data_IF_841610998113
#
_entry.id   IF_841610998113
#
_cell.length_a   1.000
_cell.length_b   1.000
_cell.length_c   1.000
_cell.angle_alpha   90.00
_cell.angle_beta   90.00
_cell.angle_gamma   90.00
#
_symmetry.space_group_name_H-M   'P 1'
#
loop_
_entity.id
_entity.type
_entity.pdbx_description
1 polymer ?
#
# COMPACT_ATOMS: atom_id res chain seq x y z
N UNK A 1 -17.61 -12.21 -9.35
CA UNK A 1 -17.01 -12.84 -10.34
C UNK A 1 -18.22 -12.34 -11.90
N UNK A 2 -19.42 -13.20 -11.52
CA UNK A 2 -20.47 -12.53 -12.62
C UNK A 2 -20.69 -11.63 -12.77
N UNK A 3 -20.69 -10.58 -11.76
CA UNK A 3 -21.10 -9.06 -11.88
C UNK A 3 -19.60 -8.22 -12.28
N UNK A 4 -18.19 -8.72 -12.28
CA UNK A 4 -17.21 -8.21 -13.00
C UNK A 4 -17.61 -8.73 -14.37
N UNK A 5 -17.81 -10.20 -14.94
CA UNK A 5 -18.03 -11.18 -16.49
C UNK A 5 -18.88 -9.50 -16.90
N UNK A 6 -19.75 -9.21 -16.53
CA UNK A 6 -20.81 -8.16 -16.57
C UNK A 6 -20.43 -6.78 -16.98
N UNK A 7 -19.41 -6.56 -15.98
CA UNK A 7 -18.57 -5.04 -16.50
C UNK A 7 -18.11 -4.93 -17.24
N UNK A 8 -17.15 -6.26 -17.71
CA UNK A 8 -15.90 -6.39 -18.47
C UNK A 8 -16.66 -6.14 -19.76
N UNK A 9 -18.00 -6.75 -19.85
CA UNK A 9 -18.74 -6.90 -21.37
C UNK A 9 -19.17 -5.93 -21.69
N UNK A 10 -19.34 -4.71 -20.75
CA UNK A 10 -20.25 -3.19 -20.49
C UNK A 10 -19.91 -2.97 -21.95
N UNK A 11 -18.65 -2.29 -22.14
CA UNK A 11 -18.59 -1.89 -23.74
C UNK A 11 -18.83 -2.05 -24.40
N UNK A 12 -18.75 -3.22 -24.98
CA UNK A 12 -19.26 -4.54 -26.26
C UNK A 12 -20.50 -4.19 -25.92
N UNK A 13 -21.41 -4.39 -25.27
CA UNK A 13 -22.88 -3.73 -25.06
C UNK A 13 -23.10 -2.60 -25.46
N UNK A 14 -22.89 -2.11 -24.96
CA UNK A 14 -22.83 -0.31 -24.92
C UNK A 14 -22.28 0.14 -26.30
N UNK A 15 -21.56 -0.44 -27.06
CA UNK A 15 -21.55 -0.06 -28.48
C UNK A 15 -22.50 -0.37 -29.62
N UNK A 16 -23.24 -1.95 -29.32
CA UNK A 16 -24.06 -2.16 -29.66
C UNK A 16 -25.14 -1.34 -30.07
N UNK A 17 -25.58 -1.29 -28.07
CA UNK A 17 -27.10 -0.26 -27.93
C UNK A 17 -26.54 0.96 -28.74
N UNK A 18 -25.39 1.84 -28.90
CA UNK A 18 -25.17 2.65 -29.24
C UNK A 18 -25.83 2.90 -30.65
N UNK A 19 -24.82 1.57 -31.58
CA UNK A 19 -25.08 1.59 -32.97
C UNK A 19 -26.52 1.28 -33.39
N UNK A 20 -27.54 0.58 -32.47
CA UNK A 20 -29.21 0.46 -32.20
C UNK A 20 -29.61 1.86 -32.60
N UNK A 21 -29.15 2.36 -31.42
CA UNK A 21 -30.02 4.01 -31.08
C UNK A 21 -29.60 4.95 -32.68
N UNK A 22 -28.63 4.97 -32.32
CA UNK A 22 -27.77 5.94 -33.79
C UNK A 22 -28.61 5.95 -35.08
N UNK A 23 -29.11 4.23 -35.44
CA UNK A 23 -30.37 3.68 -36.53
C UNK A 23 -31.33 4.51 -36.47
N UNK A 24 -32.13 4.73 -35.21
CA UNK A 24 -33.33 4.99 -34.95
C UNK A 24 -33.47 6.61 -35.19
N UNK A 25 -32.20 7.30 -35.08
CA UNK A 25 -32.23 8.59 -35.26
C UNK A 25 -33.12 9.25 -36.39
N UNK A 26 -34.55 10.01 -36.44
CA UNK A 26 -35.00 10.66 -37.20
C UNK A 26 -34.68 11.63 -38.13
N UNK A 27 -33.28 11.69 -38.48
CA UNK A 27 -32.69 12.88 -38.52
C UNK A 27 -30.98 11.88 -38.95
N UNK A 28 -30.16 12.29 -40.17
CA UNK A 28 -28.78 12.31 -40.30
C UNK A 28 -27.97 13.53 -39.43
N UNK A 29 -28.01 13.72 -38.11
CA UNK A 29 -26.96 14.42 -37.47
C UNK A 29 -25.50 14.18 -38.48
N UNK A 30 -25.43 15.77 -38.75
CA UNK A 30 -24.08 15.58 -39.43
C UNK A 30 -22.86 15.91 -38.52
N UNK A 31 -22.94 15.13 -37.14
CA UNK A 31 -22.15 14.77 -36.21
C UNK A 31 -20.38 14.03 -37.69
N UNK A 32 -19.26 14.39 -37.38
CA UNK A 32 -18.22 13.72 -37.84
C UNK A 32 -17.72 12.21 -36.62
N UNK A 33 -18.74 12.22 -35.52
CA UNK A 33 -18.39 10.70 -35.22
C UNK A 33 -19.78 10.36 -34.74
N UNK A 34 -20.08 9.20 -35.23
CA UNK A 34 -21.40 8.97 -34.56
C UNK A 34 -21.68 8.98 -33.02
N UNK A 35 -22.54 9.51 -32.25
CA UNK A 35 -22.61 9.50 -30.95
C UNK A 35 -22.84 8.40 -30.12
N UNK A 36 -21.91 8.12 -28.82
CA UNK A 36 -21.91 6.58 -28.38
C UNK A 36 -22.71 6.87 -26.69
N UNK A 37 -23.38 5.64 -26.19
CA UNK A 37 -23.69 5.60 -24.58
C UNK A 37 -21.92 5.20 -24.34
N UNK A 38 -22.05 5.81 -22.80
CA UNK A 38 -21.09 5.65 -22.38
C UNK A 38 -21.40 5.32 -20.92
N UNK A 39 -20.55 4.44 -20.00
CA UNK A 39 -20.94 4.47 -18.64
C UNK A 39 -19.77 5.39 -18.04
N UNK A 40 -20.21 6.30 -16.86
CA UNK A 40 -19.51 6.88 -16.25
C UNK A 40 -20.07 6.79 -14.96
N UNK A 41 -19.06 6.46 -13.83
CA UNK A 41 -19.30 6.28 -12.42
C UNK A 41 -19.33 7.13 -11.70
N UNK A 42 -21.00 6.82 -11.06
CA UNK A 42 -21.43 7.43 -9.69
C UNK A 42 -22.61 8.64 -10.87
N UNK A 43 -22.42 8.89 -12.29
CA UNK A 43 -23.38 9.41 -13.03
C UNK A 43 -24.38 8.62 -13.51
N UNK A 44 -23.91 7.66 -14.06
CA UNK A 44 -24.80 6.60 -14.54
C UNK A 44 -24.30 6.48 -16.48
N UNK A 45 -25.51 5.34 -17.40
CA UNK A 45 -25.27 5.61 -18.34
C UNK A 45 -25.46 6.93 -19.35
N UNK A 46 -24.82 7.62 -20.13
CA UNK A 46 -24.55 8.83 -21.01
C UNK A 46 -24.95 8.66 -22.37
N UNK A 47 -25.24 9.43 -23.21
CA UNK A 47 -25.16 9.61 -24.63
C UNK A 47 -24.33 10.39 -24.92
N UNK A 48 -23.28 10.47 -25.14
CA UNK A 48 -21.87 11.08 -25.64
C UNK A 48 -21.61 11.69 -27.04
N UNK A 49 -22.33 13.05 -27.48
CA UNK A 49 -22.26 13.86 -28.93
C UNK A 49 -20.41 14.47 -28.53
N UNK A 50 -19.72 14.36 -29.85
CA UNK A 50 -17.84 15.07 -30.21
C UNK A 50 -18.27 16.42 -31.25
N UNK A 51 -17.43 17.11 -30.53
CA UNK A 51 -17.33 18.26 -31.24
C UNK A 51 -17.99 19.43 -31.07
N UNK A 52 -19.69 19.28 -31.14
CA UNK A 52 -20.46 19.96 -31.32
C UNK A 52 -21.58 19.95 -30.14
N UNK A 53 -22.26 20.70 -29.27
CA UNK A 53 -23.04 20.93 -28.93
C UNK A 53 -24.88 20.77 -29.87
N UNK A 54 -25.21 19.77 -29.10
CA UNK A 54 -26.79 19.87 -29.96
C UNK A 54 -27.28 21.08 -29.29
N UNK A 55 -27.52 21.59 -30.81
CA UNK A 55 -28.61 23.30 -30.90
C UNK A 55 -29.67 23.19 -30.28
N UNK A 56 -29.59 24.39 -29.55
CA UNK A 56 -31.45 24.27 -29.01
C UNK A 56 -32.61 23.85 -30.05
N UNK A 57 -32.36 24.81 -30.96
CA UNK A 57 -33.77 24.56 -32.05
C UNK A 57 -33.71 22.64 -32.68
N UNK A 58 -32.49 21.95 -32.26
CA UNK A 58 -32.42 20.57 -31.97
C UNK A 58 -33.31 19.64 -31.34
N UNK A 59 -32.55 20.11 -29.85
CA UNK A 59 -33.32 20.06 -28.59
C UNK A 59 -34.46 19.70 -28.52
N UNK A 60 -35.24 20.92 -29.06
CA UNK A 60 -36.87 21.76 -28.72
C UNK A 60 -37.23 20.32 -30.09
N UNK A 61 -36.94 19.48 -30.62
CA UNK A 61 -37.39 18.63 -31.98
C UNK A 61 -37.37 17.18 -31.14
N UNK A 62 -36.57 17.02 -30.52
CA UNK A 62 -35.89 15.97 -29.49
C UNK A 62 -36.03 16.36 -27.64
N UNK A 63 -37.36 16.02 -27.30
CA UNK A 63 -37.62 16.07 -26.20
C UNK A 63 -37.19 15.07 -25.06
N UNK A 64 -36.53 14.63 -25.56
CA UNK A 64 -36.18 13.27 -24.26
C UNK A 64 -34.46 13.58 -23.99
N UNK A 65 -33.96 14.58 -24.41
CA UNK A 65 -32.84 14.82 -24.31
C UNK A 65 -31.96 15.80 -23.59
N UNK A 66 -31.80 15.30 -22.26
CA UNK A 66 -31.48 16.42 -20.81
C UNK A 66 -29.91 16.09 -20.61
N UNK A 67 -29.21 17.68 -21.01
CA UNK A 67 -27.47 17.49 -20.87
C UNK A 67 -27.56 17.41 -19.24
N UNK A 68 -26.30 16.78 -19.32
CA UNK A 68 -25.88 16.29 -18.33
C UNK A 68 -24.17 17.46 -17.68
N UNK A 69 -23.48 16.82 -18.43
CA UNK A 69 -22.60 17.98 -18.54
C UNK A 69 -21.32 17.82 -19.50
N UNK A 70 -19.94 18.47 -20.01
CA UNK A 70 -19.33 18.85 -21.02
C UNK A 70 -18.05 18.83 -20.49
N UNK A 71 -17.33 17.66 -21.20
CA UNK A 71 -15.56 17.67 -20.79
C UNK A 71 -14.82 18.07 -22.39
N UNK A 72 -13.90 19.74 -21.79
CA UNK A 72 -13.05 20.30 -22.99
C UNK A 72 -11.77 19.89 -22.44
N UNK A 73 -11.81 18.37 -23.54
CA UNK A 73 -10.32 17.94 -23.97
C UNK A 73 -9.53 17.79 -25.22
N UNK A 74 -9.18 17.10 -26.02
CA UNK A 74 -8.71 17.12 -27.01
C UNK A 74 -9.91 16.86 -28.35
N UNK A 75 -10.70 15.97 -27.79
CA UNK A 75 -11.88 16.11 -28.33
C UNK A 75 -13.22 16.74 -27.02
N UNK A 76 -14.09 17.77 -28.00
CA UNK A 76 -15.46 18.26 -26.81
C UNK A 76 -15.94 17.02 -26.62
N UNK A 77 -16.63 17.35 -25.70
CA UNK A 77 -17.57 15.75 -25.74
C UNK A 77 -18.77 16.76 -24.70
N UNK A 78 -19.54 15.90 -25.16
CA UNK A 78 -21.39 16.50 -24.33
C UNK A 78 -21.74 15.36 -24.01
N UNK A 79 -22.26 15.34 -22.93
CA UNK A 79 -22.66 13.99 -22.18
C UNK A 79 -24.65 14.28 -21.97
N UNK A 80 -25.62 14.00 -22.30
CA UNK A 80 -26.99 13.76 -22.20
C UNK A 80 -27.40 12.30 -21.64
N UNK A 81 -28.87 12.64 -21.02
CA UNK A 81 -29.58 11.79 -20.53
C UNK A 81 -30.35 11.58 -21.51
N UNK A 82 -30.82 10.50 -21.66
CA UNK A 82 -31.85 10.07 -22.92
C UNK A 82 -32.72 9.13 -22.11
N UNK A 83 -33.86 8.83 -22.85
CA UNK A 83 -34.91 7.63 -22.36
C UNK A 83 -34.23 6.47 -22.36
N UNK A 84 -33.49 6.02 -23.35
CA UNK A 84 -32.58 4.51 -23.36
C UNK A 84 -31.65 4.89 -22.05
N UNK A 85 -30.68 5.76 -22.07
CA UNK A 85 -29.64 5.36 -20.83
C UNK A 85 -30.33 5.80 -19.56
N UNK A 86 -31.25 6.23 -19.16
CA UNK A 86 -32.31 6.12 -17.94
C UNK A 86 -32.89 4.57 -18.14
N UNK A 87 -33.45 3.95 -19.09
CA UNK A 87 -33.90 2.53 -18.89
C UNK A 87 -32.79 1.87 -19.08
N UNK A 88 -31.00 2.37 -19.45
CA UNK A 88 -30.35 1.22 -19.13
C UNK A 88 -29.64 1.43 -17.68
N UNK A 89 -29.96 2.59 -17.26
CA UNK A 89 -29.76 3.21 -15.57
C UNK A 89 -30.57 2.71 -15.01
N UNK A 90 -32.21 1.79 -14.94
CA UNK A 90 -33.01 0.81 -14.18
C UNK A 90 -32.72 -0.45 -14.64
N UNK A 91 -32.20 -0.87 -15.54
CA UNK A 91 -32.08 -2.41 -15.80
C UNK A 91 -30.72 -2.73 -14.82
N UNK A 92 -29.60 -1.69 -15.69
CA UNK A 92 -28.37 -2.62 -14.69
C UNK A 92 -28.08 -1.83 -13.65
N UNK A 93 -28.33 -0.59 -13.54
CA UNK A 93 -27.75 0.19 -12.01
C UNK A 93 -26.15 0.40 -12.20
N UNK A 94 -25.93 1.09 -11.33
CA UNK A 94 -24.59 0.81 -10.61
C UNK A 94 -23.77 -0.23 -10.37
N UNK A 95 -23.79 -0.83 -12.02
CA UNK A 95 -22.77 -2.11 -11.41
C UNK A 95 -21.35 -2.33 -10.73
N UNK A 96 -20.54 -1.28 -10.66
CA UNK A 96 -19.71 -0.80 -10.52
C UNK A 96 -19.59 -0.86 -9.03
N UNK A 97 -20.57 -0.23 -8.41
CA UNK A 97 -20.61 0.37 -7.05
C UNK A 97 -21.06 -1.16 -6.38
N UNK A 98 -21.53 -1.82 -6.79
CA UNK A 98 -22.51 -3.60 -6.16
C UNK A 98 -20.82 -3.95 -6.50
N UNK A 99 -19.90 -4.27 -7.30
CA UNK A 99 -18.70 -4.86 -7.39
C UNK A 99 -17.65 -4.12 -6.28
N UNK A 100 -17.75 -2.77 -5.69
CA UNK A 100 -16.73 -2.86 -4.73
C UNK A 100 -17.63 -3.22 -2.98
N UNK A 101 -18.84 -2.57 -3.29
CA UNK A 101 -19.08 -3.18 -2.03
C UNK A 101 -19.29 -4.25 -1.52
N UNK A 102 -19.65 -5.07 -2.88
CA UNK A 102 -19.33 -6.83 -2.81
C UNK A 102 -17.99 -6.90 -2.26
N UNK A 103 -16.77 -6.34 -3.13
CA UNK A 103 -15.50 -6.31 -2.25
C UNK A 103 -15.15 -6.28 -1.24
N UNK A 104 -15.61 -5.12 -0.71
CA UNK A 104 -15.37 -4.77 0.69
C UNK A 104 -16.00 -5.54 2.33
N UNK A 105 -17.28 -5.83 1.35
CA UNK A 105 -17.80 -6.71 2.44
C UNK A 105 -16.88 -8.35 2.51
N UNK A 106 -16.69 -8.71 1.39
CA UNK A 106 -15.64 -9.98 0.92
C UNK A 106 -14.09 -9.65 2.04
N UNK A 107 -14.12 -8.32 2.29
CA UNK A 107 -12.37 -8.44 2.70
C UNK A 107 -12.56 -7.82 4.30
N UNK A 108 -13.92 -7.47 4.42
CA UNK A 108 -13.85 -7.12 6.02
C UNK A 108 -14.67 -8.66 6.46
N UNK A 109 -15.06 -9.21 5.85
CA UNK A 109 -15.30 -10.71 6.19
C UNK A 109 -13.77 -11.62 6.15
N UNK A 110 -13.15 -11.73 5.70
CA UNK A 110 -11.82 -12.36 5.78
C UNK A 110 -10.85 -11.54 6.97
N UNK A 111 -10.81 -10.05 6.89
CA UNK A 111 -10.02 -9.66 8.15
C UNK A 111 -10.67 -9.95 9.54
N UNK A 112 -11.97 -10.34 10.06
CA UNK A 112 -12.27 -10.35 10.67
C UNK A 112 -12.04 -12.01 11.07
N UNK A 113 -12.06 -12.78 10.06
CA UNK A 113 -11.63 -14.67 10.11
C UNK A 113 -10.35 -14.21 10.26
N UNK A 114 -9.29 -13.52 9.84
CA UNK A 114 -7.65 -13.99 10.39
C UNK A 114 -7.60 -13.07 11.00
N UNK A 115 -8.47 -12.14 11.78
CA UNK A 115 -7.85 -11.37 13.48
C UNK A 115 -8.62 -12.60 14.40
N UNK A 116 -9.36 -13.67 14.43
CA UNK A 116 -9.49 -14.85 14.87
C UNK A 116 -8.24 -15.73 15.42
N UNK A 117 -6.96 -15.41 14.66
CA UNK A 117 -6.03 -16.29 14.99
C UNK A 117 -5.08 -15.24 15.73
N UNK A 118 -5.33 -14.03 15.75
CA UNK A 118 -3.89 -12.78 16.19
C UNK A 118 -3.65 -13.35 17.22
N UNK A 119 -3.91 -14.27 18.22
CA UNK A 119 -2.89 -15.28 19.30
C UNK A 119 -1.92 -15.52 18.95
N UNK A 120 -2.55 -16.64 17.75
CA UNK A 120 -1.42 -17.56 17.21
C UNK A 120 -0.24 -16.64 16.10
N UNK A 121 -0.76 -15.99 15.54
CA UNK A 121 0.15 -15.10 15.02
C UNK A 121 0.99 -13.80 15.95
N UNK A 122 0.75 -13.76 16.50
CA UNK A 122 1.37 -12.74 17.86
C UNK A 122 2.50 -13.98 18.13
N UNK A 123 1.84 -15.21 18.77
CA UNK A 123 3.04 -15.82 19.22
C UNK A 123 4.13 -16.31 18.28
N UNK A 124 3.72 -16.49 17.04
CA UNK A 124 4.83 -16.95 15.72
C UNK A 124 5.58 -15.54 15.28
N UNK A 125 4.90 -14.72 15.41
CA UNK A 125 5.97 -13.03 14.92
C UNK A 125 6.80 -13.17 16.40
N UNK A 126 6.43 -13.22 17.96
CA UNK A 126 7.46 -13.13 18.58
C UNK A 126 8.55 -14.16 18.80
N UNK A 127 8.03 -15.07 18.47
CA UNK A 127 8.92 -15.96 18.47
C UNK A 127 9.48 -16.39 17.42
N UNK A 128 9.97 -16.01 15.88
CA UNK A 128 10.68 -15.39 15.23
C UNK A 128 11.31 -14.59 15.29
N UNK A 129 10.98 -13.45 16.00
CA UNK A 129 11.78 -12.31 16.46
C UNK A 129 12.72 -12.73 17.43
N UNK A 130 12.46 -13.49 18.41
CA UNK A 130 13.73 -13.77 19.05
C UNK A 130 14.79 -14.93 18.86
N UNK A 131 13.97 -15.50 17.77
CA UNK A 131 14.93 -16.03 17.33
C UNK A 131 15.78 -15.38 16.25
N UNK A 132 15.56 -14.24 15.86
CA UNK A 132 16.30 -13.50 14.62
C UNK A 132 17.61 -12.59 15.87
N UNK A 133 16.76 -12.41 16.75
CA UNK A 133 17.82 -11.68 17.95
C UNK A 133 19.03 -12.40 17.99
N UNK A 134 18.48 -13.69 18.57
CA UNK A 134 19.95 -14.85 19.03
C UNK A 134 20.40 -15.09 17.90
N UNK A 135 19.85 -15.37 16.30
CA UNK A 135 21.15 -16.11 15.36
C UNK A 135 21.96 -14.10 15.14
N UNK A 136 21.19 -13.21 15.40
CA UNK A 136 22.07 -11.82 14.98
C UNK A 136 23.40 -11.95 15.91
N UNK A 137 22.99 -12.24 17.32
CA UNK A 137 23.70 -12.35 18.37
C UNK A 137 25.24 -13.53 18.35
N UNK A 138 24.15 -14.52 17.83
CA UNK A 138 25.35 -15.90 17.46
C UNK A 138 26.18 -15.40 16.75
N UNK A 139 26.15 -15.20 14.99
CA UNK A 139 26.63 -14.10 13.83
C UNK A 139 27.78 -13.50 14.56
N UNK A 140 27.11 -12.26 15.91
CA UNK A 140 28.52 -11.30 15.77
C UNK A 140 29.52 -11.85 16.79
N UNK A 141 29.68 -12.49 17.66
CA UNK A 141 29.80 -13.38 18.45
C UNK A 141 30.73 -14.31 17.87
N UNK A 142 30.47 -14.91 17.15
CA UNK A 142 31.35 -15.83 15.73
C UNK A 142 32.12 -14.87 14.95
N UNK A 143 31.53 -13.97 14.70
CA UNK A 143 32.45 -12.62 13.67
C UNK A 143 33.60 -12.28 14.38
N UNK A 144 32.78 -11.72 15.28
CA UNK A 144 33.99 -10.58 16.87
C UNK A 144 35.11 -11.43 17.50
N UNK A 145 35.00 -13.16 17.44
CA UNK A 145 35.17 -13.42 18.48
C UNK A 145 35.06 -13.25 19.78
N UNK A 146 33.70 -13.22 20.29
CA UNK A 146 32.87 -13.18 21.30
C UNK A 146 33.14 -14.05 22.34
N UNK A 147 33.28 -13.80 23.76
CA UNK A 147 33.28 -15.53 24.32
C UNK A 147 31.82 -15.38 25.24
N UNK A 148 31.32 -16.24 25.83
CA UNK A 148 29.77 -16.47 26.50
C UNK A 148 30.61 -16.21 27.83
N UNK A 149 29.93 -14.95 28.55
CA UNK A 149 30.49 -14.45 29.95
C UNK A 149 29.78 -16.12 30.85
N UNK A 150 30.73 -16.01 32.36
CA UNK A 150 30.44 -16.37 33.13
C UNK A 150 29.78 -16.07 34.39
N UNK A 151 28.69 -16.29 34.51
CA UNK A 151 28.08 -15.80 36.02
C UNK A 151 27.92 -15.86 36.90
N UNK A 152 28.31 -15.24 38.14
CA UNK A 152 28.50 -15.80 39.36
C UNK A 152 27.72 -14.63 40.42
N UNK A 153 27.32 -15.14 41.60
CA UNK A 153 27.00 -14.38 42.51
C UNK A 153 27.63 -14.05 44.00
N UNK A 154 28.94 -13.96 43.24
CA UNK A 154 29.87 -13.50 43.92
C UNK A 154 30.37 -11.42 43.41
N UNK A 155 30.62 -11.01 44.38
CA UNK A 155 31.25 -9.83 43.65
C UNK A 155 32.39 -9.41 43.24
N UNK A 156 32.67 -10.17 41.82
CA UNK A 156 34.53 -10.29 40.79
C UNK A 156 33.26 -9.92 39.51
N UNK A 157 34.23 -8.93 38.99
CA UNK A 157 34.49 -8.70 37.61
C UNK A 157 35.95 -9.35 36.86
N UNK A 158 35.63 -10.09 36.34
CA UNK A 158 36.89 -10.50 35.65
C UNK A 158 36.93 -11.12 34.14
N UNK A 159 37.46 -9.51 33.56
CA UNK A 159 37.54 -9.81 32.07
C UNK A 159 39.21 -10.09 31.78
N UNK A 160 39.33 -11.12 30.78
CA UNK A 160 41.06 -11.36 30.30
C UNK A 160 40.80 -10.59 28.94
N UNK A 161 41.35 -9.94 28.17
CA UNK A 161 42.30 -9.11 27.16
C UNK A 161 40.43 -8.96 26.01
N UNK A 162 39.63 -8.15 27.12
CA UNK A 162 38.77 -7.20 27.28
C UNK A 162 38.94 -6.42 25.55
N UNK A 163 37.92 -6.21 25.41
CA UNK A 163 38.13 -5.22 23.80
C UNK A 163 36.29 -3.94 23.99
N UNK A 164 36.70 -3.14 23.43
CA UNK A 164 35.63 -2.09 23.51
C UNK A 164 34.66 -2.42 21.94
N UNK A 165 33.75 -3.16 22.27
CA UNK A 165 33.14 -3.84 21.11
C UNK A 165 32.68 -2.73 20.21
N UNK A 166 32.41 -1.36 20.03
CA UNK A 166 32.18 -0.04 18.86
C UNK A 166 33.47 0.22 18.68
N UNK A 167 34.56 0.84 19.71
CA UNK A 167 36.14 0.66 19.09
C UNK A 167 36.66 0.43 18.43
N UNK A 168 37.07 -1.08 18.70
CA UNK A 168 37.46 -1.63 18.05
C UNK A 168 37.40 -2.16 16.16
N UNK A 169 36.06 -1.73 16.07
CA UNK A 169 35.21 -1.69 14.47
C UNK A 169 36.14 -0.41 14.27
N UNK A 170 36.63 0.33 14.60
CA UNK A 170 37.03 1.90 13.59
C UNK A 170 38.82 2.20 14.01
N UNK A 171 39.19 0.90 13.48
CA UNK A 171 41.24 1.34 14.28
C UNK A 171 41.55 -0.02 13.64
N UNK A 172 42.43 0.22 12.89
CA UNK A 172 43.29 -1.57 12.29
C UNK A 172 43.64 -2.01 13.35
N UNK A 173 44.11 -1.74 14.57
CA UNK A 173 44.79 -2.90 15.43
C UNK A 173 44.10 -2.34 17.18
N UNK A 174 43.59 -2.71 17.51
CA UNK A 174 43.02 -2.57 19.15
C UNK A 174 43.94 -3.57 19.87
N UNK A 175 44.44 -2.52 21.23
CA UNK A 175 45.21 -3.55 22.23
C UNK A 175 44.53 -3.49 23.39
N UNK A 176 44.15 -5.11 23.65
CA UNK A 176 42.95 -5.82 24.18
C UNK A 176 43.33 -4.98 25.97
N UNK A 177 42.72 -5.37 26.85
CA UNK A 177 43.26 -4.84 28.08
C UNK A 177 42.00 -5.88 29.45
N UNK A 178 43.05 -6.28 30.18
CA UNK A 178 42.45 -6.97 31.53
C UNK A 178 41.77 -6.33 32.62
N UNK A 179 40.83 -6.66 32.86
CA UNK A 179 40.09 -6.22 34.22
C UNK A 179 40.18 -7.30 34.93
N UNK A 180 40.46 -6.85 36.83
CA UNK A 180 39.88 -7.33 37.72
C UNK A 180 39.43 -6.35 38.52
N UNK A 181 38.23 -6.77 39.10
CA UNK A 181 37.13 -5.92 40.24
C UNK A 181 37.02 -7.16 41.41
N UNK A 182 37.54 -6.96 42.22
CA UNK A 182 37.17 -7.95 43.49
C UNK A 182 36.28 -7.06 44.62
N UNK A 183 35.79 -8.14 45.48
CA UNK A 183 35.33 -7.38 47.05
C UNK A 183 35.89 -6.77 47.78
N UNK A 184 37.39 -6.76 48.01
CA UNK A 184 38.32 -6.31 48.30
C UNK A 184 38.93 -4.93 46.97
N UNK A 185 38.69 -3.77 47.15
CA UNK A 185 39.53 -3.51 46.31
C UNK A 185 38.37 -3.24 44.88
N UNK A 186 37.31 -2.41 45.26
CA UNK A 186 35.92 -1.96 44.79
C UNK A 186 35.88 -0.65 44.01
N UNK A 187 37.34 0.18 44.24
CA UNK A 187 37.64 1.44 43.39
C UNK A 187 39.22 1.15 42.44
N UNK A 188 39.05 0.99 41.45
CA UNK A 188 40.27 1.76 40.51
C UNK A 188 40.55 2.57 40.20
N UNK A 189 41.61 3.12 40.77
CA UNK A 189 42.37 4.85 40.29
C UNK A 189 43.10 4.32 38.96
N UNK A 190 43.10 4.74 38.44
CA UNK A 190 43.57 4.96 36.84
C UNK A 190 44.22 6.14 36.16
N UNK A 191 45.38 6.17 36.25
CA UNK A 191 46.25 7.65 36.17
C UNK A 191 47.11 7.19 34.37
N UNK A 192 47.33 8.07 33.54
CA UNK A 192 48.16 7.94 32.22
C UNK A 192 47.85 9.31 32.07
N UNK A 193 48.76 9.26 30.96
CA UNK A 193 49.14 10.56 30.26
C UNK A 193 47.40 10.98 29.12
N UNK A 194 47.13 12.33 28.43
CA UNK A 194 46.01 12.09 27.36
C UNK A 194 46.07 11.36 26.22
N UNK A 195 45.18 11.09 25.78
CA UNK A 195 45.31 10.08 24.88
C UNK A 195 45.86 8.40 25.19
N UNK A 196 45.88 8.22 26.27
CA UNK A 196 46.37 7.14 26.54
C UNK A 196 45.26 5.62 26.57
N UNK A 197 43.72 5.86 25.86
CA UNK A 197 42.66 5.48 25.64
C UNK A 197 41.83 4.90 27.24
N UNK A 198 42.36 5.81 28.12
CA UNK A 198 41.52 5.95 29.37
C UNK A 198 39.65 5.69 29.56
N UNK A 199 39.19 6.60 29.01
CA UNK A 199 37.95 6.61 28.17
C UNK A 199 37.78 5.73 28.00
N UNK A 200 38.22 5.05 26.77
CA UNK A 200 37.92 3.76 26.30
C UNK A 200 38.02 2.57 27.35
N UNK A 201 39.03 2.54 27.53
CA UNK A 201 39.01 1.35 29.01
C UNK A 201 37.95 1.44 30.04
N UNK A 202 37.34 2.25 30.21
CA UNK A 202 36.23 2.84 30.99
C UNK A 202 34.81 2.24 30.70
N UNK A 203 35.05 2.70 29.47
CA UNK A 203 33.46 2.09 28.71
C UNK A 203 33.68 0.76 27.89
N UNK A 204 34.63 0.19 27.75
CA UNK A 204 34.47 -1.21 27.15
C UNK A 204 33.51 -2.30 27.51
#
# INVERSE_FOLDING_TARGET
>A
DELRMVYEGLPDFLEQVSANENASFPFSLECRKAPLIVYVHQIGYLMCFFDEKISEALLIGLQDFEFAFSEDGEERRFYYHTQKTRELDNLLGDIYHKILDMERAIIRDLVCRVLQFLPQLTKAVNFAAELDCILSLAIVARQNNYVRPILTEDSILEIRNGRHALQEMTVDTFVPNDTKIRSAGRINIITGPNYSGKSIYIKQ
#
